data_IF_190872236863
#
_entry.id   IF_190872236863
#
_cell.length_a   1.000
_cell.length_b   1.000
_cell.length_c   1.000
_cell.angle_alpha   90.00
_cell.angle_beta   90.00
_cell.angle_gamma   90.00
#
_symmetry.space_group_name_H-M   'P 1'
#
loop_
_entity.id
_entity.type
_entity.pdbx_description
1 polymer ?
#
# COMPACT_ATOMS: atom_id res chain seq x y z
N UNK A 1 -9.05 11.71 16.73
CA UNK A 1 -7.72 11.59 15.43
C UNK A 1 -7.77 10.15 14.93
N UNK A 2 -8.08 10.31 13.57
CA UNK A 2 -7.66 8.60 12.88
C UNK A 2 -6.56 8.23 12.82
N UNK A 3 -5.53 7.17 13.60
CA UNK A 3 -4.49 6.44 13.03
C UNK A 3 -4.04 6.24 11.77
N UNK A 4 -2.98 6.58 11.43
CA UNK A 4 -2.25 6.49 10.14
C UNK A 4 -2.94 5.03 9.29
N UNK A 5 -2.99 3.97 10.30
CA UNK A 5 -3.38 2.88 9.52
C UNK A 5 -5.38 2.95 8.73
N UNK A 6 -5.53 3.76 9.85
CA UNK A 6 -7.21 4.13 9.19
C UNK A 6 -7.18 4.83 8.11
N UNK A 7 -6.18 5.69 8.07
CA UNK A 7 -6.28 7.18 6.78
C UNK A 7 -5.95 5.93 5.77
N UNK A 8 -5.27 4.98 5.52
CA UNK A 8 -4.89 4.46 4.65
C UNK A 8 -5.92 3.60 4.31
N UNK A 9 -6.55 2.86 5.12
CA UNK A 9 -7.62 2.06 4.57
C UNK A 9 -8.59 3.40 4.00
N UNK A 10 -8.77 4.35 4.65
CA UNK A 10 -9.80 5.12 3.95
C UNK A 10 -9.48 5.55 2.45
N UNK A 11 -7.75 5.87 2.56
CA UNK A 11 -7.36 6.68 1.26
C UNK A 11 -7.79 5.39 0.08
N UNK A 12 -6.94 3.67 0.80
CA UNK A 12 -7.33 2.52 0.21
C UNK A 12 -8.91 2.49 -0.42
N UNK A 13 -9.88 2.74 0.09
CA UNK A 13 -11.21 2.71 -0.11
C UNK A 13 -11.71 3.88 -1.51
N UNK A 14 -11.00 4.74 -0.97
CA UNK A 14 -11.34 6.20 -1.96
C UNK A 14 -10.78 5.73 -3.24
N UNK A 15 -9.40 5.21 -3.36
CA UNK A 15 -8.96 5.16 -4.87
C UNK A 15 -9.71 3.69 -5.25
N UNK A 16 -10.42 2.82 -4.43
CA UNK A 16 -10.94 1.57 -5.44
C UNK A 16 -12.46 2.00 -5.30
N UNK A 17 -13.05 3.18 -4.96
CA UNK A 17 -14.37 3.42 -4.63
C UNK A 17 -15.49 2.89 -5.81
N UNK A 18 -14.60 3.38 -7.13
CA UNK A 18 -15.67 3.27 -8.57
C UNK A 18 -16.00 1.54 -8.53
N UNK A 19 -14.72 0.72 -8.22
CA UNK A 19 -15.49 -0.76 -8.39
C UNK A 19 -15.81 -0.86 -7.05
N UNK A 20 -16.04 -0.82 -5.96
CA UNK A 20 -16.19 -0.98 -4.93
C UNK A 20 -17.70 -0.51 -4.65
N UNK A 21 -18.18 0.15 -5.37
CA UNK A 21 -19.54 0.59 -5.23
C UNK A 21 -20.10 -0.24 -5.73
N UNK A 22 -20.05 -1.00 -6.65
CA UNK A 22 -20.57 -2.09 -7.22
C UNK A 22 -20.61 -3.16 -6.07
N UNK A 23 -19.49 -3.61 -5.53
CA UNK A 23 -19.86 -4.76 -4.72
C UNK A 23 -20.61 -4.54 -3.76
N UNK A 24 -20.67 -3.10 -3.12
CA UNK A 24 -21.38 -2.64 -2.13
C UNK A 24 -23.08 -3.36 -2.61
N UNK A 25 -23.72 -2.55 -3.92
CA UNK A 25 -24.52 -2.81 -3.76
C UNK A 25 -25.00 -4.47 -4.44
N UNK A 26 -24.03 -4.62 -4.53
CA UNK A 26 -24.53 -6.48 -4.38
C UNK A 26 -24.36 -7.02 -3.46
N UNK A 27 -23.80 -6.64 -2.58
CA UNK A 27 -23.59 -7.47 -0.76
C UNK A 27 -25.04 -6.81 -0.37
N UNK A 28 -25.21 -5.47 -0.33
CA UNK A 28 -26.63 -4.70 -0.28
C UNK A 28 -27.67 -5.90 -0.50
N UNK A 29 -28.26 -6.25 -1.85
CA UNK A 29 -28.82 -6.94 -2.65
C UNK A 29 -28.99 -7.83 -1.58
N UNK A 30 -27.61 -9.28 -1.95
CA UNK A 30 -27.69 -9.98 -1.10
C UNK A 30 -28.49 -10.27 0.49
N UNK A 31 -27.73 -9.13 1.33
CA UNK A 31 -28.31 -9.31 3.18
C UNK A 31 -29.55 -8.80 2.78
N UNK A 32 -30.59 -8.56 1.28
CA UNK A 32 -31.71 -8.25 1.23
C UNK A 32 -32.24 -8.94 0.96
N UNK A 33 -31.77 -10.49 0.93
CA UNK A 33 -32.32 -11.51 -0.49
C UNK A 33 -33.46 -11.93 -0.25
N UNK A 34 -34.11 -11.93 0.54
CA UNK A 34 -35.51 -12.52 1.50
C UNK A 34 -36.65 -12.13 -0.45
N UNK A 35 -36.43 -10.65 -0.51
CA UNK A 35 -37.35 -9.93 -1.44
C UNK A 35 -36.76 -10.36 -2.55
N UNK A 36 -36.03 -11.15 -3.10
CA UNK A 36 -35.52 -11.53 -4.36
C UNK A 36 -35.81 -12.76 -4.34
N UNK A 37 -35.62 -13.65 -3.39
CA UNK A 37 -36.40 -15.35 -3.60
C UNK A 37 -37.66 -15.16 -3.80
N UNK A 38 -38.05 -14.43 -3.57
CA UNK A 38 -39.92 -14.40 -3.71
C UNK A 38 -39.59 -13.66 -5.00
N UNK A 39 -38.75 -13.51 -5.92
CA UNK A 39 -39.41 -13.37 -7.47
C UNK A 39 -38.77 -14.37 -7.82
N UNK A 40 -38.02 -15.18 -7.22
CA UNK A 40 -37.86 -16.44 -7.64
C UNK A 40 -36.05 -15.96 -8.66
N UNK A 41 -35.55 -15.12 -8.03
CA UNK A 41 -34.25 -14.55 -8.15
C UNK A 41 -33.19 -14.85 -7.45
N UNK A 42 -32.15 -16.11 -8.00
CA UNK A 42 -30.93 -16.21 -7.06
C UNK A 42 -30.22 -14.98 -6.69
N UNK A 43 -30.04 -14.90 -5.72
CA UNK A 43 -28.54 -13.85 -5.29
C UNK A 43 -27.36 -14.09 -5.28
N UNK A 44 -26.12 -12.99 -6.09
CA UNK A 44 -24.86 -13.76 -6.08
C UNK A 44 -24.58 -13.54 -4.86
N UNK A 45 -23.47 -14.80 -4.62
CA UNK A 45 -23.67 -15.14 -3.09
C UNK A 45 -21.82 -15.27 -2.95
N UNK A 46 -21.29 -14.93 -4.40
CA UNK A 46 -19.68 -14.67 -4.52
C UNK A 46 -19.01 -13.72 -5.59
N UNK A 47 -18.29 -12.74 -5.12
CA UNK A 47 -17.56 -11.74 -5.94
C UNK A 47 -15.84 -12.04 -5.80
N UNK A 48 -15.75 -12.15 -7.24
CA UNK A 48 -14.11 -12.18 -7.02
C UNK A 48 -13.87 -10.56 -7.57
N UNK A 49 -12.90 -10.12 -6.46
CA UNK A 49 -12.08 -8.93 -6.96
C UNK A 49 -10.69 -8.99 -7.38
N UNK A 50 -10.43 -8.39 -8.47
CA UNK A 50 -9.27 -8.72 -9.20
C UNK A 50 -8.40 -7.12 -9.24
N UNK A 51 -7.51 -7.01 -8.51
CA UNK A 51 -6.93 -6.04 -8.49
C UNK A 51 -5.41 -5.52 -9.45
N UNK A 52 -5.48 -4.29 -9.89
CA UNK A 52 -3.77 -4.17 -10.24
C UNK A 52 -3.22 -4.51 -8.89
N UNK A 53 -1.37 -4.34 -9.45
CA UNK A 53 -0.60 -4.53 -8.29
C UNK A 53 -0.61 -3.57 -7.91
N UNK A 54 -0.32 -3.11 -6.23
CA UNK A 54 -0.33 -1.87 -5.75
C UNK A 54 -1.43 -1.28 -5.49
N UNK A 55 -3.19 -1.80 -5.24
CA UNK A 55 -4.09 -1.18 -5.49
C UNK A 55 -4.71 -1.50 -4.07
N UNK A 56 -3.81 -1.83 -3.50
CA UNK A 56 -4.14 -2.43 -1.55
C UNK A 56 -5.77 -2.26 -1.67
N UNK A 57 -6.55 -3.43 -2.74
CA UNK A 57 -7.78 -3.96 -2.96
C UNK A 57 -8.19 -4.70 -1.27
N UNK A 58 -7.16 -5.33 -1.19
CA UNK A 58 -7.75 -6.43 0.58
C UNK A 58 -8.11 -4.74 1.08
N UNK A 59 -6.89 -4.07 1.29
CA UNK A 59 -7.60 -3.07 2.47
C UNK A 59 -9.12 -2.19 2.10
N UNK A 60 -9.15 -1.90 0.95
CA UNK A 60 -10.30 -0.80 0.49
C UNK A 60 -11.96 -1.88 0.67
N UNK A 61 -11.68 -3.14 0.74
CA UNK A 61 -12.99 -4.02 0.47
C UNK A 61 -13.19 -4.21 2.28
N UNK A 62 -12.25 -4.24 3.17
CA UNK A 62 -12.13 -4.28 4.81
C UNK A 62 -12.78 -3.39 5.26
N UNK A 63 -12.04 -1.66 4.83
CA UNK A 63 -12.81 -0.81 4.91
C UNK A 63 -14.29 -0.23 4.70
N UNK A 64 -14.18 -1.00 3.12
CA UNK A 64 -15.97 -0.64 2.70
C UNK A 64 -17.13 -1.70 3.92
N UNK A 65 -16.70 -3.07 4.08
CA UNK A 65 -17.38 -4.12 4.78
C UNK A 65 -17.73 -3.34 6.35
N UNK A 66 -17.07 -2.51 6.96
CA UNK A 66 -16.75 -1.54 8.36
C UNK A 66 -17.66 -0.93 7.65
N UNK A 67 -17.33 0.11 6.97
CA UNK A 67 -18.29 1.35 6.43
C UNK A 67 -19.85 0.85 6.43
N UNK A 68 -19.70 -0.38 6.02
CA UNK A 68 -22.05 -0.79 5.82
C UNK A 68 -21.95 -1.64 7.18
N UNK A 69 -21.14 -1.34 7.90
CA UNK A 69 -21.46 -2.48 9.35
C UNK A 69 -21.87 -3.79 9.30
N UNK A 70 -21.25 -4.38 8.60
CA UNK A 70 -21.57 -6.09 8.27
C UNK A 70 -20.12 -6.71 9.24
N UNK A 71 -20.61 -8.11 9.90
CA UNK A 71 -19.40 -8.11 10.39
C UNK A 71 -19.04 -9.61 9.58
N UNK A 72 -17.41 -9.61 9.25
CA UNK A 72 -16.64 -10.75 8.33
C UNK A 72 -15.73 -11.42 8.78
N UNK A 73 -15.50 -12.52 8.17
CA UNK A 73 -14.16 -13.33 8.80
C UNK A 73 -13.26 -13.14 7.37
N UNK A 74 -11.92 -13.16 8.05
CA UNK A 74 -11.19 -12.80 7.39
C UNK A 74 -10.50 -14.24 7.09
N UNK A 75 -9.60 -14.99 6.19
CA UNK A 75 -8.98 -15.74 6.11
C UNK A 75 -7.92 -15.70 4.85
N UNK A 76 -6.58 -15.48 5.38
CA UNK A 76 -5.42 -15.64 3.77
C UNK A 76 -5.22 -16.89 3.44
N UNK A 77 -4.91 -17.17 2.43
CA UNK A 77 -3.86 -18.43 1.47
C UNK A 77 -3.65 -17.99 0.32
N UNK A 78 -1.87 -18.68 -0.04
CA UNK A 78 -1.36 -18.53 -1.36
C UNK A 78 -1.87 -16.94 -2.12
N UNK A 79 -2.01 -15.74 -1.67
CA UNK A 79 -1.80 -15.08 -2.19
C UNK A 79 -3.68 -14.27 -2.54
N UNK A 80 -4.58 -15.00 -2.01
CA UNK A 80 -5.78 -14.60 -1.75
C UNK A 80 -6.26 -14.52 -0.27
N UNK A 81 -6.90 -13.01 -0.44
CA UNK A 81 -7.88 -12.89 1.08
C UNK A 81 -8.91 -13.43 0.57
N UNK A 82 -9.64 -14.37 1.60
CA UNK A 82 -11.33 -14.42 1.29
C UNK A 82 -11.82 -13.79 2.52
N UNK A 83 -12.49 -13.11 2.14
CA UNK A 83 -13.65 -12.48 3.25
C UNK A 83 -15.39 -13.37 3.51
N UNK A 84 -15.37 -13.37 4.34
CA UNK A 84 -16.45 -14.21 4.28
C UNK A 84 -17.84 -13.13 5.54
N UNK A 85 -18.90 -13.00 4.88
CA UNK A 85 -19.62 -11.75 5.30
C UNK A 85 -21.11 -12.83 5.69
N UNK A 86 -21.17 -13.17 6.95
CA UNK A 86 -22.57 -14.02 7.00
C UNK A 86 -23.46 -12.96 7.28
N UNK A 87 -24.75 -14.27 7.04
CA UNK A 87 -26.29 -13.15 6.77
C UNK A 87 -27.34 -14.63 7.30
N UNK A 88 -28.21 -14.57 7.96
CA UNK A 88 -29.34 -15.79 8.01
C UNK A 88 -29.17 -16.73 7.59
N UNK A 89 -27.64 -17.57 8.42
CA UNK A 89 -27.65 -18.87 8.10
C UNK A 89 -26.84 -19.24 6.81
N UNK A 90 -26.36 -17.96 5.72
CA UNK A 90 -25.53 -18.95 4.73
C UNK A 90 -24.51 -17.17 4.45
N UNK A 91 -23.50 -18.03 3.57
CA UNK A 91 -22.27 -16.44 3.53
C UNK A 91 -22.40 -16.54 2.05
N UNK A 92 -21.84 -15.15 2.54
CA UNK A 92 -21.12 -14.17 1.28
C UNK A 92 -19.85 -14.11 1.09
N UNK A 93 -18.89 -14.78 -0.25
CA UNK A 93 -18.15 -15.09 0.06
C UNK A 93 -17.16 -13.97 -1.07
N UNK A 94 -16.19 -13.21 -0.58
CA UNK A 94 -15.61 -12.52 -1.64
C UNK A 94 -13.85 -12.36 -0.97
N UNK A 95 -13.38 -12.41 -2.73
CA UNK A 95 -12.21 -13.26 -3.08
C UNK A 95 -11.62 -11.88 -3.70
N UNK A 96 -10.25 -11.60 -2.35
CA UNK A 96 -9.55 -10.83 -3.31
C UNK A 96 -8.41 -11.03 -4.03
N UNK A 97 -7.92 -10.79 -5.02
CA UNK A 97 -7.05 -11.66 -5.73
C UNK A 97 -5.78 -10.19 -6.57
N UNK A 98 -4.24 -10.07 -5.79
CA UNK A 98 -4.31 -8.89 -6.33
C UNK A 98 -3.18 -9.27 -7.35
N UNK A 99 -2.75 -8.38 -8.49
CA UNK A 99 -1.70 -8.31 -9.78
C UNK A 99 -1.88 -10.15 -10.36
N UNK A 100 -3.07 -10.16 -10.57
CA UNK A 100 -3.38 -12.15 -10.73
C UNK A 100 -4.61 -12.00 -11.76
N UNK A 101 -5.00 -13.00 -12.34
CA UNK A 101 -6.49 -13.04 -13.61
C UNK A 101 -7.19 -14.27 -12.30
N UNK A 102 -8.76 -13.66 -12.68
CA UNK A 102 -9.40 -14.31 -12.21
C UNK A 102 -9.73 -15.84 -12.50
N UNK A 103 -9.65 -16.62 -11.42
CA UNK A 103 -9.76 -18.16 -11.93
C UNK A 103 -10.95 -18.80 -11.91
N UNK A 104 -11.34 -18.45 -13.56
CA UNK A 104 -12.96 -19.61 -13.78
C UNK A 104 -14.03 -20.07 -12.96
N UNK A 105 -14.75 -19.13 -12.35
CA UNK A 105 -15.32 -19.65 -11.10
C UNK A 105 -16.87 -18.99 -11.24
N UNK A 106 -18.35 -19.17 -11.20
CA UNK A 106 -19.02 -19.03 -10.47
C UNK A 106 -19.60 -18.17 -9.77
N UNK A 107 -18.88 -16.56 -9.80
CA UNK A 107 -19.15 -15.66 -9.05
C UNK A 107 -18.50 -14.54 -10.19
N UNK A 108 -19.29 -13.42 -9.53
CA UNK A 108 -19.11 -12.03 -10.32
C UNK A 108 -17.61 -11.15 -10.52
N UNK A 109 -17.18 -10.51 -11.17
CA UNK A 109 -15.90 -10.63 -11.03
C UNK A 109 -15.47 -9.17 -11.19
N UNK A 110 -15.03 -8.46 -10.19
CA UNK A 110 -14.65 -7.03 -10.45
C UNK A 110 -13.42 -6.32 -10.38
N UNK A 111 -13.16 -5.46 -11.25
CA UNK A 111 -11.99 -5.12 -11.50
C UNK A 111 -11.41 -3.75 -10.97
N UNK A 112 -10.17 -3.94 -10.55
CA UNK A 112 -9.77 -2.32 -9.53
C UNK A 112 -8.87 -2.15 -10.23
N UNK A 113 -8.66 -0.50 -10.69
CA UNK A 113 -7.82 -0.58 -11.77
C UNK A 113 -7.13 1.04 -11.23
N UNK A 114 -6.08 1.25 -11.67
CA UNK A 114 -5.08 2.17 -11.25
C UNK A 114 -6.55 3.73 -10.99
N UNK A 115 -6.38 3.99 -9.67
CA UNK A 115 -7.35 5.47 -9.34
C UNK A 115 -7.17 6.82 -10.56
N UNK A 116 -8.24 7.08 -10.77
CA UNK A 116 -8.69 8.62 -11.69
C UNK A 116 -8.37 9.56 -10.65
N UNK A 117 -8.27 10.71 -11.19
CA UNK A 117 -8.18 11.93 -10.67
C UNK A 117 -8.51 12.55 -9.44
N UNK A 118 -10.26 12.32 -9.67
CA UNK A 118 -10.80 12.47 -8.07
C UNK A 118 -10.91 11.11 -6.94
N UNK A 119 -10.35 10.17 -7.15
CA UNK A 119 -10.30 9.32 -6.34
C UNK A 119 -8.90 9.87 -5.49
N UNK A 120 -7.92 10.01 -6.76
CA UNK A 120 -6.45 10.16 -6.13
C UNK A 120 -6.57 11.61 -5.26
N UNK A 121 -7.68 12.53 -5.39
CA UNK A 121 -7.95 13.87 -4.47
C UNK A 121 -8.32 13.70 -3.36
N UNK A 122 -9.44 12.58 -3.42
CA UNK A 122 -9.89 12.26 -2.07
C UNK A 122 -8.64 11.18 -1.11
N UNK A 123 -8.47 10.27 -1.79
CA UNK A 123 -7.01 9.97 -1.07
C UNK A 123 -6.21 10.84 -0.59
N UNK A 124 -5.46 11.67 -1.43
CA UNK A 124 -4.62 12.71 -0.82
C UNK A 124 -4.95 13.73 -0.12
N UNK A 125 -6.64 13.69 0.10
CA UNK A 125 -6.85 14.44 1.09
C UNK A 125 -6.88 13.74 2.17
N UNK A 126 -7.25 12.70 2.49
CA UNK A 126 -7.56 12.11 3.55
C UNK A 126 -5.93 12.00 3.99
N UNK A 127 -5.09 11.55 3.32
CA UNK A 127 -3.73 11.71 3.49
C UNK A 127 -2.42 12.42 4.16
N UNK A 128 -3.21 13.31 3.86
CA UNK A 128 -2.38 14.62 3.91
C UNK A 128 -3.51 15.50 4.96
N UNK A 129 -4.08 15.26 5.38
CA UNK A 129 -5.30 16.28 6.12
C UNK A 129 -4.30 16.93 6.80
N UNK A 130 -2.82 16.57 7.45
CA UNK A 130 -2.44 17.06 8.86
C UNK A 130 -0.97 17.77 8.33
N UNK A 131 -0.90 17.59 6.97
CA UNK A 131 0.56 17.88 7.07
C UNK A 131 1.25 19.09 6.04
N UNK A 132 -0.28 19.81 6.31
CA UNK A 132 0.14 21.51 5.70
C UNK A 132 -0.96 21.90 4.72
N UNK A 133 -0.96 23.30 3.92
CA UNK A 133 -1.64 23.72 3.42
C UNK A 133 -1.27 23.62 1.83
N UNK A 134 -1.32 22.68 1.05
CA UNK A 134 -1.12 22.78 -0.07
C UNK A 134 -1.94 22.51 -1.16
N UNK A 135 -1.71 22.88 -2.43
CA UNK A 135 -2.63 22.33 -3.15
C UNK A 135 -2.91 20.79 -3.54
N UNK A 136 -3.86 20.01 -3.45
CA UNK A 136 -3.92 18.96 -3.80
C UNK A 136 -4.21 18.34 -4.95
N UNK A 137 -4.87 19.70 -5.88
CA UNK A 137 -5.10 18.81 -6.98
C UNK A 137 -4.15 18.92 -7.91
N UNK A 138 -3.14 20.22 -7.76
CA UNK A 138 -2.35 19.89 -8.66
C UNK A 138 -1.13 18.94 -8.32
N UNK A 139 -1.02 18.13 -7.17
CA UNK A 139 -0.35 17.27 -6.98
C UNK A 139 -1.13 15.66 -8.00
N UNK A 140 -2.24 15.55 -7.69
CA UNK A 140 -3.02 14.79 -7.89
C UNK A 140 -2.76 14.30 -9.49
N UNK A 141 -2.77 15.66 -10.12
CA UNK A 141 -2.60 16.27 -11.60
C UNK A 141 -1.34 15.15 -11.78
N UNK A 142 0.04 15.66 -11.09
CA UNK A 142 0.96 15.13 -11.41
C UNK A 142 0.96 13.48 -10.65
N UNK A 143 0.31 12.87 -10.37
CA UNK A 143 0.42 11.35 -9.74
C UNK A 143 -0.49 10.50 -10.79
N UNK A 144 -0.94 11.23 -11.81
CA UNK A 144 -1.13 10.56 -13.06
C UNK A 144 -0.59 8.92 -13.43
N UNK A 145 -1.85 7.84 -13.04
CA UNK A 145 -0.74 6.58 -13.07
C UNK A 145 -0.37 5.94 -11.81
N UNK A 146 -0.73 6.47 -11.27
CA UNK A 146 -0.09 5.97 -9.67
C UNK A 146 -1.17 4.90 -8.98
N UNK A 147 -0.63 4.16 -8.37
CA UNK A 147 -1.58 3.23 -7.68
C UNK A 147 -2.00 3.40 -5.94
N UNK A 148 -2.82 2.91 -5.68
CA UNK A 148 -2.88 3.41 -4.20
C UNK A 148 -1.86 3.63 -3.24
N UNK A 149 -0.73 2.45 -3.37
CA UNK A 149 0.57 2.40 -2.73
C UNK A 149 1.32 3.34 -3.40
N UNK A 150 1.06 3.72 -4.19
CA UNK A 150 2.07 4.92 -4.91
C UNK A 150 2.10 6.08 -4.02
N UNK A 151 0.59 6.21 -4.12
CA UNK A 151 0.10 7.80 -3.64
C UNK A 151 0.33 7.76 -1.63
N UNK A 152 0.32 6.61 -1.32
CA UNK A 152 0.73 6.60 -0.21
C UNK A 152 2.03 6.78 0.34
N UNK A 153 2.81 6.28 -0.63
CA UNK A 153 4.66 6.48 -0.68
C UNK A 153 4.55 7.84 -1.31
N UNK A 154 4.17 8.64 -1.81
CA UNK A 154 4.50 9.79 -1.87
C UNK A 154 4.32 10.76 -0.74
N UNK A 155 2.87 10.48 -0.04
CA UNK A 155 2.30 11.35 1.55
C UNK A 155 4.00 10.99 2.36
N UNK A 156 3.91 9.71 2.33
CA UNK A 156 5.15 9.72 3.19
C UNK A 156 6.32 10.10 3.02
N UNK A 157 6.68 9.99 1.75
CA UNK A 157 8.12 10.73 1.02
C UNK A 157 7.63 12.17 1.17
N UNK A 158 7.19 12.79 1.24
CA UNK A 158 7.00 14.27 1.43
C UNK A 158 7.19 14.46 2.98
N UNK A 159 6.42 13.94 3.27
CA UNK A 159 6.59 14.42 5.09
C UNK A 159 8.00 13.72 5.39
N UNK A 160 8.47 13.03 5.03
CA UNK A 160 9.91 12.31 5.34
C UNK A 160 10.87 13.49 4.90
N UNK A 161 11.10 14.03 3.90
CA UNK A 161 11.23 15.25 3.38
C UNK A 161 11.63 16.41 4.07
N UNK A 162 10.31 16.55 4.17
CA UNK A 162 10.12 17.93 4.88
C UNK A 162 11.17 17.54 6.44
N UNK A 163 10.65 17.01 6.86
CA UNK A 163 11.64 16.71 8.58
C UNK A 163 13.31 16.44 7.97
N UNK A 164 13.44 16.37 7.24
CA UNK A 164 14.91 15.95 6.92
C UNK A 164 15.26 17.22 6.89
N UNK A 165 14.61 18.31 6.29
CA UNK A 165 15.04 19.71 6.19
C UNK A 165 14.23 20.37 7.31
N UNK A 166 14.32 19.92 8.50
CA UNK A 166 13.97 20.40 9.86
C UNK A 166 12.69 21.18 9.59
N UNK A 167 11.51 20.87 8.87
CA UNK A 167 10.38 21.71 8.80
C UNK A 167 9.11 20.74 9.54
N UNK A 168 8.66 21.94 9.66
CA UNK A 168 7.24 20.94 10.52
C UNK A 168 6.18 21.13 9.82
N UNK A 169 6.15 22.09 8.33
CA UNK A 169 5.03 21.42 7.71
C UNK A 169 5.36 20.84 6.17
N UNK A 170 4.27 20.11 5.81
CA UNK A 170 4.92 19.60 4.33
C UNK A 170 4.31 20.73 3.19
N UNK A 171 5.62 21.15 2.11
CA UNK A 171 5.28 22.25 0.96
C UNK A 171 5.07 21.43 -0.52
N UNK A 172 4.30 21.74 -1.52
CA UNK A 172 3.99 21.45 -2.64
C UNK A 172 4.91 20.64 -3.04
N UNK A 173 6.35 21.39 -3.10
CA UNK A 173 7.70 21.12 -3.73
C UNK A 173 8.15 19.47 -2.97
N UNK A 174 8.12 19.18 -1.61
CA UNK A 174 8.21 17.99 -1.17
C UNK A 174 7.22 16.71 -2.34
N UNK A 175 6.21 17.27 -2.19
CA UNK A 175 5.65 16.49 -3.45
C UNK A 175 5.76 16.18 -4.55
N UNK A 176 5.92 17.12 -5.13
CA UNK A 176 6.85 17.39 -6.37
C UNK A 176 8.39 16.65 -6.86
N UNK A 177 8.88 16.78 -5.71
CA UNK A 177 9.94 16.01 -5.83
C UNK A 177 9.71 14.34 -5.55
N UNK A 178 9.29 14.20 -4.79
CA UNK A 178 8.59 12.86 -4.54
C UNK A 178 7.99 12.29 -5.42
N UNK A 179 7.09 12.91 -6.46
CA UNK A 179 6.51 12.12 -8.03
C UNK A 179 7.37 12.11 -9.14
N UNK A 180 8.15 13.13 -8.96
CA UNK A 180 9.35 12.82 -9.80
C UNK A 180 10.40 11.39 -9.69
N UNK A 181 10.62 11.21 -8.13
CA UNK A 181 11.40 9.66 -8.03
C UNK A 181 10.33 8.83 -8.23
N UNK A 182 9.16 8.74 -8.02
CA UNK A 182 8.73 7.97 -8.33
C UNK A 182 7.97 7.62 -9.43
N UNK A 183 7.53 8.61 -10.09
CA UNK A 183 7.27 8.27 -11.89
C UNK A 183 8.58 7.85 -12.64
N UNK A 184 10.00 8.58 -12.42
CA UNK A 184 11.00 8.01 -12.77
C UNK A 184 11.45 6.53 -12.62
N UNK A 185 10.32 5.99 -11.59
CA UNK A 185 10.07 4.66 -11.00
C UNK A 185 9.61 3.74 -12.72
N UNK A 186 8.59 4.19 -12.87
CA UNK A 186 7.51 4.27 -13.95
C UNK A 186 8.49 4.15 -15.35
N UNK A 187 9.52 5.28 -15.08
CA UNK A 187 9.93 5.35 -16.34
C UNK A 187 11.79 5.16 -16.60
N UNK A 188 12.05 3.94 -15.87
CA UNK A 188 13.44 3.51 -16.27
C UNK A 188 14.48 2.74 -15.50
N UNK A 189 14.50 1.81 -15.32
CA UNK A 189 15.96 1.04 -15.52
C UNK A 189 16.96 1.99 -15.94
N UNK A 190 16.68 3.39 -14.83
CA UNK A 190 18.18 3.93 -14.55
C UNK A 190 17.93 4.68 -13.10
N UNK A 191 17.65 3.53 -12.56
CA UNK A 191 17.80 4.27 -10.46
C UNK A 191 19.46 3.66 -10.46
N UNK A 192 20.12 4.73 -9.75
CA UNK A 192 21.16 4.96 -9.14
C UNK A 192 22.03 3.14 -9.55
N UNK A 193 22.83 3.71 -10.14
CA UNK A 193 23.79 2.56 -10.90
C UNK A 193 23.67 1.22 -9.99
N UNK A 194 23.04 -0.02 -10.14
CA UNK A 194 23.15 -0.89 -9.12
C UNK A 194 24.13 -0.89 -7.86
N UNK A 195 25.26 -0.68 -8.35
CA UNK A 195 26.13 -0.89 -7.51
C UNK A 195 26.52 0.11 -6.03
N UNK A 196 25.46 1.39 -6.91
CA UNK A 196 26.29 2.24 -5.64
C UNK A 196 24.70 2.04 -4.46
N UNK A 197 23.39 1.66 -5.64
CA UNK A 197 22.39 1.40 -4.01
C UNK A 197 22.89 0.10 -3.17
N UNK A 198 23.35 -0.98 -3.91
CA UNK A 198 24.11 -1.93 -3.06
C UNK A 198 24.61 -1.09 -2.06
N UNK A 199 25.36 -0.32 -2.77
CA UNK A 199 26.87 0.12 -0.96
C UNK A 199 25.49 0.75 0.10
N UNK A 200 24.46 1.71 -0.18
CA UNK A 200 23.75 2.63 0.39
C UNK A 200 22.98 1.24 1.15
N UNK A 201 22.44 0.17 0.24
CA UNK A 201 22.06 -0.72 1.46
C UNK A 201 22.89 -1.29 2.51
N UNK A 202 23.87 -1.59 2.15
CA UNK A 202 25.05 -2.21 2.52
C UNK A 202 25.45 -1.49 4.01
N UNK A 203 25.48 -0.26 3.74
CA UNK A 203 25.93 1.11 4.83
C UNK A 203 24.67 1.30 5.96
N UNK A 204 23.39 1.05 5.02
CA UNK A 204 22.17 1.25 6.07
C UNK A 204 22.08 0.03 7.10
N UNK A 205 22.30 -1.27 6.58
CA UNK A 205 22.00 -2.03 7.44
C UNK A 205 23.28 -2.19 8.68
N UNK A 206 24.42 -1.41 7.82
CA UNK A 206 25.65 -1.98 9.06
C UNK A 206 25.21 -0.53 10.19
N UNK A 207 24.53 0.58 9.62
CA UNK A 207 23.93 1.41 10.92
C UNK A 207 22.95 1.76 11.70
N UNK A 208 22.19 0.64 10.61
CA UNK A 208 20.89 0.65 11.16
C UNK A 208 20.31 -0.59 11.83
N UNK A 209 21.05 -1.47 11.54
CA UNK A 209 21.12 -2.85 11.85
C UNK A 209 19.01 -3.34 11.48
N UNK A 210 18.97 -3.96 12.75
CA UNK A 210 17.28 -4.78 12.58
C UNK A 210 16.50 -3.60 12.61
N UNK A 211 16.72 -2.27 12.63
CA UNK A 211 16.06 -1.20 12.68
C UNK A 211 15.38 -1.09 11.13
N UNK A 212 16.60 -0.65 10.37
CA UNK A 212 16.65 -1.06 8.87
C UNK A 212 15.67 -2.20 8.22
N UNK A 213 16.08 -3.09 8.75
CA UNK A 213 14.97 -3.99 8.09
C UNK A 213 13.63 -3.78 8.11
N UNK A 214 13.26 -3.48 9.70
CA UNK A 214 11.63 -3.38 10.35
C UNK A 214 11.50 -2.14 9.10
N UNK A 215 12.20 -0.76 8.89
CA UNK A 215 11.89 -0.16 8.24
C UNK A 215 11.37 -0.14 6.89
N UNK A 216 12.50 -1.45 5.80
CA UNK A 216 12.17 -1.55 4.60
C UNK A 216 10.34 -2.79 4.80
N UNK A 217 10.29 -3.36 5.39
CA UNK A 217 8.93 -3.96 5.98
C UNK A 217 7.93 -3.20 6.09
N UNK A 218 8.29 -2.20 6.80
CA UNK A 218 6.87 -1.62 7.24
C UNK A 218 6.59 -0.42 5.74
N UNK A 219 7.65 -0.40 5.11
CA UNK A 219 7.51 0.77 4.16
C UNK A 219 6.61 -0.24 2.94
N UNK A 220 7.44 -1.26 2.81
CA UNK A 220 6.78 -2.47 2.16
C UNK A 220 5.36 -2.16 2.15
N UNK A 221 4.78 -2.70 3.27
CA UNK A 221 3.97 -2.60 3.36
C UNK A 221 3.04 -0.99 3.54
N UNK A 222 3.25 -0.32 3.56
CA UNK A 222 2.81 1.01 3.54
C UNK A 222 2.22 0.81 5.19
N UNK A 223 2.88 0.85 5.68
CA UNK A 223 2.38 0.47 7.12
C UNK A 223 2.79 2.19 8.07
N UNK A 224 2.15 2.07 9.06
CA UNK A 224 2.61 3.74 10.09
C UNK A 224 4.40 3.59 10.43
N UNK A 225 5.12 4.34 10.39
CA UNK A 225 6.44 4.69 10.78
C UNK A 225 6.62 5.76 12.09
N UNK A 226 6.72 4.93 13.36
CA UNK A 226 7.36 5.40 14.44
C UNK A 226 8.22 6.37 14.53
N UNK A 227 8.17 7.04 15.41
CA UNK A 227 8.81 8.22 15.10
C UNK A 227 10.67 8.17 14.86
N UNK A 228 10.81 7.17 15.44
CA UNK A 228 12.33 6.28 15.33
C UNK A 228 12.39 5.82 13.80
N UNK A 229 11.61 5.18 13.22
CA UNK A 229 11.45 4.72 12.03
C UNK A 229 11.36 5.73 11.34
N UNK A 230 10.46 7.02 11.10
CA UNK A 230 10.61 8.01 10.37
C UNK A 230 11.60 9.12 10.08
N UNK A 231 12.55 9.15 11.14
CA UNK A 231 13.88 9.71 10.91
C UNK A 231 14.83 8.92 10.55
N UNK A 232 14.80 7.29 10.63
CA UNK A 232 15.57 6.56 9.88
C UNK A 232 15.10 6.50 8.42
N UNK A 233 14.04 6.69 7.87
CA UNK A 233 13.71 6.81 6.41
C UNK A 233 14.26 7.77 5.97
N UNK A 234 14.07 9.15 6.94
CA UNK A 234 14.80 10.39 6.56
C UNK A 234 16.32 10.29 6.15
N UNK A 235 16.84 9.45 6.71
CA UNK A 235 18.20 9.39 6.53
C UNK A 235 18.51 8.74 5.02
N UNK A 236 17.20 7.55 5.32
CA UNK A 236 17.84 6.38 3.85
C UNK A 236 16.68 6.92 3.55
N UNK A 237 16.08 7.48 2.47
CA UNK A 237 15.07 7.92 2.10
C UNK A 237 15.00 7.01 0.31
N UNK A 238 16.81 6.79 0.13
CA UNK A 238 16.95 6.22 -1.12
C UNK A 238 16.49 4.85 -1.64
N UNK A 239 15.40 4.12 -0.29
CA UNK A 239 15.12 2.94 -0.15
C UNK A 239 13.50 3.03 -0.99
N UNK A 240 13.20 4.53 -0.92
CA UNK A 240 12.07 4.67 -1.52
C UNK A 240 12.08 4.43 -3.30
N UNK A 241 13.19 4.47 -3.68
CA UNK A 241 13.40 4.70 -5.17
C UNK A 241 13.59 3.32 -5.19
N UNK A 242 13.75 2.58 -4.80
CA UNK A 242 13.63 0.52 -5.20
C UNK A 242 11.89 0.08 -5.46
N UNK A 243 11.53 -0.58 -5.98
CA UNK A 243 10.12 -1.55 -5.94
C UNK A 243 10.61 -2.76 -4.63
N UNK A 244 8.89 -2.43 -4.31
CA UNK A 244 9.21 -3.63 -2.89
C UNK A 244 10.24 -5.14 -2.91
N UNK A 245 10.15 -5.56 -4.17
CA UNK A 245 10.77 -6.52 -4.45
C UNK A 245 12.10 -6.50 -4.51
N UNK A 246 12.33 -5.00 -5.14
CA UNK A 246 14.24 -5.26 -5.08
C UNK A 246 14.65 -4.29 -3.26
N UNK A 247 13.70 -3.98 -2.95
CA UNK A 247 14.26 -3.74 -1.89
C UNK A 247 14.35 -4.65 -1.00
N UNK A 248 13.72 -5.75 -1.13
CA UNK A 248 13.95 -7.14 -0.08
C UNK A 248 15.01 -7.72 -0.47
N UNK A 249 15.54 -7.68 -1.70
CA UNK A 249 16.03 -8.62 -2.26
C UNK A 249 17.65 -7.95 -2.20
N UNK A 250 17.75 -6.38 -2.31
CA UNK A 250 19.15 -5.85 -1.86
C UNK A 250 19.00 -6.00 -0.29
N UNK A 251 17.94 -5.91 0.47
CA UNK A 251 18.43 -6.11 1.60
C UNK A 251 18.72 -7.34 2.24
N UNK A 252 18.24 -8.04 1.73
CA UNK A 252 19.04 -9.41 1.71
C UNK A 252 20.32 -9.45 1.26
N UNK A 253 20.54 -9.45 0.13
CA UNK A 253 22.07 -9.24 -0.09
C UNK A 253 23.04 -8.70 0.99
N UNK A 254 22.85 -7.67 1.42
CA UNK A 254 23.17 -6.70 1.87
C UNK A 254 23.62 -6.69 3.44
N UNK A 255 22.52 -7.96 3.73
CA UNK A 255 22.66 -8.31 5.55
C UNK A 255 23.69 -9.86 5.18
N UNK A 256 23.25 -10.29 3.96
CA UNK A 256 24.37 -11.42 3.79
C UNK A 256 26.02 -10.94 3.85
N UNK A 257 25.96 -9.93 3.16
CA UNK A 257 27.32 -9.43 2.80
C UNK A 257 27.76 -8.56 4.47
N UNK A 258 26.84 -7.69 4.88
CA UNK A 258 27.46 -7.65 6.22
C UNK A 258 27.61 -8.52 7.30
N UNK A 259 27.59 -9.64 6.91
CA UNK A 259 27.56 -10.53 7.87
C UNK A 259 29.10 -11.24 7.89
N UNK A 260 28.81 -11.40 6.33
CA UNK A 260 30.30 -11.68 5.93
C UNK A 260 31.68 -10.99 6.23
N UNK A 261 31.40 -9.81 6.18
CA UNK A 261 32.15 -8.16 6.71
C UNK A 261 32.40 -8.79 8.28
N UNK A 262 31.84 -9.12 9.25
CA UNK A 262 31.78 -8.80 10.61
C UNK A 262 33.00 -9.96 10.42
N UNK A 263 32.61 -11.30 10.40
CA UNK A 263 33.12 -12.73 10.62
C UNK A 263 34.87 -12.52 10.09
N UNK A 264 35.07 -12.04 8.79
CA UNK A 264 36.77 -11.70 8.17
C UNK A 264 37.04 -10.89 9.24
N UNK A 265 35.75 -10.08 10.06
CA UNK A 265 37.30 -8.72 10.84
C UNK A 265 36.64 -8.69 12.19
N UNK A 266 36.10 -9.85 12.60
CA UNK A 266 35.55 -10.50 13.98
C UNK A 266 36.34 -11.85 14.61
N UNK A 267 37.05 -12.53 13.45
CA UNK A 267 37.45 -13.71 13.53
C UNK A 267 39.19 -13.31 14.01
N UNK A 268 39.97 -12.12 14.32
CA UNK A 268 41.30 -11.60 14.76
C UNK A 268 41.37 -11.32 16.01
N UNK A 269 40.44 -11.83 16.94
CA UNK A 269 41.14 -11.36 18.20
C UNK A 269 41.10 -12.46 18.87
N UNK A 270 41.83 -13.54 18.76
CA UNK A 270 41.82 -14.79 19.57
C UNK A 270 43.71 -14.71 19.66
N UNK A 271 44.29 -13.13 20.10
CA UNK A 271 45.95 -13.82 20.94
C UNK A 271 45.02 -14.22 22.57
#
# INVERSE_FOLDING_TARGET
MSGWDSKVSKAALSCCRRSLDALKVVLQAWLNRGKLEERKVRPISKVVVVADEGMMAREAVGELLKEMGVKFRKSEGQGRVVMTVDGGGESFIIEVVEGGEAQGGDGLTLRVSKPGFAERVEALGVLASELGNFDLRSVAEACDGFTTLDVVRLVQFAASRSLADGRDKVEEDDFMEGVAVLQRRINVSETLPDDLSEQLYLMAVSEGGDGFSELVHRVNAGEKLDRRLEKMLARYSFILLDEPEKRVVKLAKARASYERLKKAFGGGQRS
#
